data_IF_902641293516
#
_entry.id   IF_902641293516
#
_cell.length_a   1.000
_cell.length_b   1.000
_cell.length_c   1.000
_cell.angle_alpha   90.00
_cell.angle_beta   90.00
_cell.angle_gamma   90.00
#
_symmetry.space_group_name_H-M   'P 1'
#
loop_
_entity.id
_entity.type
_entity.pdbx_description
1 polymer ?
#
# COMPACT_ATOMS: atom_id res chain seq x y z
N UNK A 1 12.22 9.70 38.55
CA UNK A 1 11.43 8.71 38.54
C UNK A 1 11.72 8.04 36.94
N UNK A 2 12.37 7.61 36.79
CA UNK A 2 12.63 7.16 35.15
C UNK A 2 13.53 5.57 35.80
N UNK A 3 13.60 4.89 36.67
CA UNK A 3 14.80 3.72 36.58
C UNK A 3 13.69 2.31 37.36
N UNK A 4 12.70 2.67 37.11
CA UNK A 4 11.75 1.29 37.74
C UNK A 4 11.32 0.70 36.39
N UNK A 5 10.90 0.92 34.94
CA UNK A 5 10.59 0.85 33.83
C UNK A 5 11.60 -0.34 33.12
N UNK A 6 12.98 -0.66 33.25
CA UNK A 6 13.69 -1.85 32.57
C UNK A 6 13.97 -2.96 33.75
N UNK A 7 12.84 -3.44 33.81
CA UNK A 7 13.21 -4.71 34.90
C UNK A 7 12.53 -6.00 34.48
N UNK A 8 11.90 -6.13 33.39
CA UNK A 8 11.45 -7.60 32.85
C UNK A 8 11.30 -7.67 31.41
N UNK A 9 11.95 -8.76 31.05
CA UNK A 9 11.79 -8.97 29.40
C UNK A 9 13.01 -8.66 28.83
N UNK A 10 13.78 -8.49 28.69
CA UNK A 10 14.36 -9.30 27.29
C UNK A 10 16.14 -9.52 28.43
N UNK A 11 16.43 -10.70 28.36
CA UNK A 11 17.05 -11.47 29.47
C UNK A 11 18.42 -11.44 28.03
N UNK A 12 19.33 -10.99 27.69
CA UNK A 12 20.08 -10.68 27.12
C UNK A 12 21.36 -9.33 27.85
N UNK A 13 22.86 -9.39 27.86
CA UNK A 13 23.50 -8.88 28.63
C UNK A 13 24.16 -7.22 28.25
N UNK A 14 22.87 -6.47 29.20
CA UNK A 14 23.68 -5.23 28.28
C UNK A 14 24.76 -4.55 28.67
N UNK A 15 26.09 -5.19 29.17
CA UNK A 15 26.98 -5.10 29.47
C UNK A 15 28.30 -4.72 28.31
N UNK A 16 27.94 -5.51 26.85
CA UNK A 16 28.96 -4.96 26.01
C UNK A 16 29.05 -4.06 25.38
N UNK A 17 27.53 -2.89 25.44
CA UNK A 17 27.87 -1.74 24.35
C UNK A 17 27.73 -0.75 25.27
N UNK A 18 27.81 -0.76 26.19
CA UNK A 18 27.76 0.77 27.56
C UNK A 18 29.73 0.87 27.71
N UNK A 19 30.41 1.27 27.35
CA UNK A 19 31.85 1.93 27.55
C UNK A 19 31.35 3.44 26.94
N UNK A 20 30.99 3.93 27.67
CA UNK A 20 31.80 5.15 27.89
C UNK A 20 30.61 6.80 27.47
N UNK A 21 29.39 5.79 26.80
CA UNK A 21 28.53 7.27 26.41
C UNK A 21 26.80 7.10 26.87
N UNK A 22 26.29 7.72 27.69
CA UNK A 22 24.95 7.92 28.58
C UNK A 22 23.39 7.43 27.45
N UNK A 23 22.62 7.78 28.16
CA UNK A 23 21.58 7.35 27.45
C UNK A 23 21.19 7.69 25.56
N UNK A 24 21.72 9.18 25.84
CA UNK A 24 21.42 9.86 24.47
C UNK A 24 22.21 8.83 23.61
N UNK A 25 24.18 8.96 23.82
CA UNK A 25 24.53 8.03 22.96
C UNK A 25 24.01 6.79 22.08
N UNK A 26 23.41 5.94 23.31
CA UNK A 26 22.60 4.78 23.15
C UNK A 26 21.82 5.18 21.86
N UNK A 27 20.88 6.08 22.11
CA UNK A 27 19.63 6.19 21.63
C UNK A 27 20.14 6.49 19.95
N UNK A 28 21.16 7.79 20.04
CA UNK A 28 21.79 7.96 18.94
C UNK A 28 22.14 7.17 18.09
N UNK A 29 22.86 5.48 18.10
CA UNK A 29 23.47 5.00 17.96
C UNK A 29 22.12 3.65 17.22
N UNK A 30 20.90 3.51 18.06
CA UNK A 30 20.28 2.90 17.95
C UNK A 30 19.07 3.34 16.62
N UNK A 31 19.39 4.85 16.20
CA UNK A 31 18.78 5.57 15.09
C UNK A 31 19.63 5.52 13.96
N UNK A 32 20.68 5.69 13.94
CA UNK A 32 21.76 5.69 12.72
C UNK A 32 21.97 4.23 12.45
N UNK A 33 21.55 3.10 13.74
CA UNK A 33 21.44 1.49 12.67
C UNK A 33 19.83 1.24 11.92
N UNK A 34 18.97 2.19 12.42
CA UNK A 34 17.73 1.94 12.01
C UNK A 34 17.64 2.29 10.55
N UNK A 35 18.22 3.65 10.82
CA UNK A 35 19.00 4.51 9.13
C UNK A 35 19.34 3.58 8.36
N UNK A 36 20.01 2.98 8.42
CA UNK A 36 21.33 2.13 7.99
C UNK A 36 20.68 1.11 7.00
N UNK A 37 19.37 0.50 8.04
CA UNK A 37 19.05 -0.47 7.66
C UNK A 37 17.57 -0.29 6.75
N UNK A 38 17.19 0.78 6.83
CA UNK A 38 15.98 1.42 6.37
C UNK A 38 14.98 1.02 7.49
N UNK A 39 15.07 0.93 9.07
CA UNK A 39 14.36 0.09 9.71
C UNK A 39 13.96 1.43 10.55
N UNK A 40 14.23 2.86 10.25
CA UNK A 40 13.66 4.05 10.79
C UNK A 40 12.04 3.49 11.46
N UNK A 41 11.29 3.39 10.44
CA UNK A 41 9.76 2.95 10.69
C UNK A 41 9.12 2.48 11.61
N UNK A 42 9.99 0.70 11.77
CA UNK A 42 9.51 -0.38 12.27
C UNK A 42 10.18 0.24 14.56
N UNK A 43 11.14 1.25 14.37
CA UNK A 43 11.76 1.53 15.41
C UNK A 43 11.00 2.42 16.14
N UNK A 44 10.51 3.43 15.42
CA UNK A 44 9.44 4.84 15.84
C UNK A 44 7.77 4.02 16.01
N UNK A 45 7.64 2.57 15.29
CA UNK A 45 6.18 2.42 15.27
C UNK A 45 6.50 1.45 17.04
N UNK A 46 7.77 0.57 17.56
CA UNK A 46 8.19 -0.20 18.43
C UNK A 46 7.52 0.98 19.72
N UNK A 47 8.47 1.28 19.60
CA UNK A 47 8.77 3.07 20.49
C UNK A 47 7.53 3.41 21.03
N UNK A 48 6.75 3.89 19.74
CA UNK A 48 5.22 4.10 20.10
C UNK A 48 4.41 3.06 20.58
N UNK A 49 4.48 1.63 20.20
CA UNK A 49 3.28 0.61 20.94
C UNK A 49 3.37 0.71 22.54
N UNK A 50 5.35 0.91 22.73
CA UNK A 50 5.53 0.84 24.37
C UNK A 50 5.44 2.30 24.97
N UNK A 51 5.05 2.89 24.42
CA UNK A 51 4.97 4.14 25.39
C UNK A 51 4.00 5.18 24.11
N UNK A 52 2.52 4.51 24.07
CA UNK A 52 1.81 5.41 23.34
C UNK A 52 1.08 7.23 23.56
N UNK A 53 1.47 7.18 25.25
CA UNK A 53 1.12 9.19 25.66
C UNK A 53 2.44 9.79 25.27
N UNK A 54 4.03 9.13 24.42
CA UNK A 54 4.80 10.04 24.39
C UNK A 54 4.35 11.08 23.30
N UNK A 55 4.45 12.69 23.26
CA UNK A 55 3.71 13.34 22.40
C UNK A 55 5.49 13.49 21.44
N UNK A 56 6.66 13.44 21.50
CA UNK A 56 7.67 13.19 20.61
C UNK A 56 8.17 11.77 19.88
N UNK A 57 7.50 10.97 20.38
CA UNK A 57 7.36 9.75 19.46
C UNK A 57 6.01 10.00 18.76
N UNK A 58 4.87 10.68 18.69
CA UNK A 58 3.98 11.03 18.31
C UNK A 58 4.24 12.31 17.09
N UNK A 59 5.03 12.90 17.90
CA UNK A 59 5.53 13.67 16.73
C UNK A 59 6.38 13.51 15.46
N UNK A 60 7.32 12.30 15.85
CA UNK A 60 8.12 11.74 15.02
C UNK A 60 7.68 10.92 14.26
N UNK A 61 6.52 9.84 14.55
CA UNK A 61 5.62 8.80 14.22
C UNK A 61 4.96 9.64 13.12
N UNK A 62 4.11 11.01 12.87
CA UNK A 62 3.37 11.86 12.29
C UNK A 62 4.48 12.29 11.25
N UNK A 63 6.08 12.77 11.74
CA UNK A 63 6.40 13.32 10.70
C UNK A 63 6.78 12.04 9.65
N UNK A 64 7.04 10.98 9.96
CA UNK A 64 7.20 9.91 8.93
C UNK A 64 5.89 9.35 8.25
N UNK A 65 5.17 9.65 8.58
CA UNK A 65 3.51 9.25 8.23
C UNK A 65 3.31 7.38 8.75
N UNK A 66 3.82 7.48 10.00
CA UNK A 66 3.05 5.94 10.61
C UNK A 66 2.63 6.50 11.65
N UNK A 67 1.88 7.60 12.16
CA UNK A 67 0.18 8.03 12.66
C UNK A 67 -0.31 8.21 11.70
N UNK A 68 -1.38 7.47 11.39
CA UNK A 68 -2.63 7.82 10.90
C UNK A 68 -3.12 9.37 11.99
N UNK A 69 -2.73 10.15 11.52
CA UNK A 69 -3.61 12.01 11.65
C UNK A 69 -5.13 11.38 11.14
N UNK A 70 -5.73 11.24 12.20
CA UNK A 70 -7.17 11.14 11.88
C UNK A 70 -7.38 12.26 10.73
N UNK A 71 -8.11 12.01 9.86
CA UNK A 71 -8.36 13.41 8.75
C UNK A 71 -9.29 13.68 9.25
N UNK A 72 -9.50 15.31 9.35
CA UNK A 72 -10.67 16.03 9.90
C UNK A 72 -11.90 15.18 8.64
N UNK A 73 -13.05 15.61 9.80
CA UNK A 73 -14.27 14.48 8.73
C UNK A 73 -14.74 15.75 7.61
N UNK A 74 -13.96 15.52 6.15
CA UNK A 74 -14.11 16.12 5.37
C UNK A 74 -15.59 15.53 5.11
N UNK A 75 -16.17 15.91 4.00
CA UNK A 75 -17.52 15.60 3.76
C UNK A 75 -17.72 14.16 3.65
N UNK A 76 -18.35 13.33 4.14
CA UNK A 76 -18.48 11.70 4.02
C UNK A 76 -18.86 11.66 2.57
N UNK A 77 -17.99 10.62 1.92
CA UNK A 77 -18.03 9.74 0.46
C UNK A 77 -19.55 9.83 0.12
N UNK A 78 -19.31 10.79 -1.18
CA UNK A 78 -20.73 10.74 -1.70
C UNK A 78 -20.86 9.37 -2.58
N UNK A 79 -21.56 9.31 -2.79
CA UNK A 79 -21.77 7.91 -3.41
C UNK A 79 -21.80 8.53 -4.94
N UNK A 80 -20.59 7.49 -5.35
CA UNK A 80 -20.00 7.20 -7.06
C UNK A 80 -21.27 8.30 -8.19
N UNK A 81 -20.73 8.99 -8.55
CA UNK A 81 -22.08 9.67 -9.69
C UNK A 81 -22.50 8.89 -10.62
N UNK A 82 -22.77 7.94 -10.84
CA UNK A 82 -23.30 6.78 -12.21
C UNK A 82 -22.67 7.57 -13.61
N UNK A 83 -22.94 8.91 -13.58
CA UNK A 83 -22.28 9.50 -14.64
C UNK A 83 -20.79 9.57 -15.42
N UNK A 84 -19.99 9.50 -14.07
CA UNK A 84 -18.65 9.49 -14.45
C UNK A 84 -17.92 8.00 -14.45
N UNK A 85 -17.18 7.78 -15.79
CA UNK A 85 -16.01 6.37 -15.63
C UNK A 85 -15.64 6.44 -14.48
N UNK A 86 -15.28 5.21 -13.76
CA UNK A 86 -14.59 4.82 -12.26
C UNK A 86 -12.74 5.23 -12.63
N UNK A 87 -12.72 6.09 -11.81
CA UNK A 87 -11.04 6.03 -11.57
C UNK A 87 -10.36 4.78 -10.94
N UNK A 88 -9.42 4.22 -11.54
CA UNK A 88 -8.19 3.55 -11.61
C UNK A 88 -7.30 3.65 -10.99
N UNK A 89 -6.98 2.90 -9.72
CA UNK A 89 -5.49 3.18 -8.72
C UNK A 89 -4.89 2.05 -8.77
N UNK A 90 -3.76 2.03 -9.21
CA UNK A 90 -2.78 1.21 -9.23
C UNK A 90 -1.92 0.80 -7.80
N UNK A 91 -2.15 -0.09 -7.31
CA UNK A 91 -1.43 -0.65 -5.68
C UNK A 91 -0.10 -1.16 -6.46
N UNK A 92 1.35 -1.53 -6.42
CA UNK A 92 2.17 -1.63 -7.12
C UNK A 92 3.39 -1.60 -6.78
N UNK A 93 4.63 -2.32 -6.32
CA UNK A 93 5.80 -2.52 -5.95
C UNK A 93 6.83 -1.42 -7.08
N UNK A 94 7.77 -0.62 -5.91
CA UNK A 94 8.05 0.11 -7.22
C UNK A 94 9.11 -0.53 -8.69
N UNK A 95 9.41 -1.48 -8.32
CA UNK A 95 10.25 -2.59 -9.04
C UNK A 95 8.93 -3.03 -10.34
N UNK A 96 8.02 -3.15 -9.99
CA UNK A 96 7.14 -3.75 -11.04
C UNK A 96 6.56 -2.31 -12.21
N UNK A 97 6.76 -1.48 -12.30
CA UNK A 97 6.71 -0.07 -12.89
C UNK A 97 6.34 -0.60 -14.08
N UNK A 98 7.92 -1.09 -14.39
CA UNK A 98 7.34 -1.18 -16.13
C UNK A 98 6.82 -2.63 -16.70
N UNK A 99 6.17 -3.25 -15.17
CA UNK A 99 4.67 -4.18 -15.34
C UNK A 99 3.58 -2.80 -15.81
N UNK A 100 3.67 -2.12 -14.58
CA UNK A 100 2.44 -1.38 -14.64
C UNK A 100 2.15 -0.25 -15.85
N UNK A 101 3.32 0.33 -16.35
CA UNK A 101 3.25 1.21 -17.66
C UNK A 101 2.65 0.29 -18.76
N UNK A 102 3.19 -1.21 -18.77
CA UNK A 102 2.16 -1.89 -19.80
C UNK A 102 1.19 -2.26 -19.29
N UNK A 103 1.13 -2.84 -18.78
CA UNK A 103 -0.82 -2.86 -18.41
C UNK A 103 -1.41 -1.41 -18.52
N UNK A 104 -1.30 -0.68 -18.38
CA UNK A 104 -1.59 0.94 -18.47
C UNK A 104 -1.58 1.15 -20.34
N UNK A 105 -1.06 0.92 -21.02
CA UNK A 105 -0.78 1.13 -22.04
C UNK A 105 -2.60 0.01 -23.12
N UNK A 106 -2.21 -1.12 -22.10
CA UNK A 106 -3.19 -2.19 -22.52
C UNK A 106 -5.16 -1.43 -22.21
N UNK A 107 -4.92 -0.79 -21.38
CA UNK A 107 -5.97 -0.24 -20.95
C UNK A 107 -6.44 1.25 -21.63
N UNK A 108 -5.31 1.31 -22.41
CA UNK A 108 -5.95 3.18 -23.21
C UNK A 108 -7.22 2.79 -24.01
N UNK A 109 -7.45 1.50 -24.47
CA UNK A 109 -8.74 1.46 -24.82
C UNK A 109 -9.93 1.83 -24.13
N UNK A 110 -9.56 1.44 -22.97
CA UNK A 110 -10.94 2.03 -22.13
C UNK A 110 -11.49 2.97 -21.77
N UNK A 111 -10.22 3.52 -21.42
CA UNK A 111 -9.92 4.81 -21.08
C UNK A 111 -10.33 5.94 -22.13
N UNK A 112 -10.15 5.74 -23.43
CA UNK A 112 -10.76 6.35 -24.39
C UNK A 112 -12.30 5.70 -24.45
N UNK A 113 -12.69 5.19 -24.38
CA UNK A 113 -14.19 4.41 -24.63
C UNK A 113 -14.99 5.49 -23.18
N UNK A 114 -14.04 5.65 -22.32
CA UNK A 114 -15.14 6.03 -20.98
C UNK A 114 -15.65 4.97 -20.25
N UNK A 115 -14.81 3.85 -20.36
CA UNK A 115 -15.19 2.74 -19.16
C UNK A 115 -14.44 2.91 -18.01
N UNK A 116 -13.43 3.77 -18.17
CA UNK A 116 -12.53 4.16 -16.97
C UNK A 116 -11.79 5.59 -16.87
N UNK A 117 -11.21 5.81 -15.92
CA UNK A 117 -10.12 7.37 -15.97
C UNK A 117 -9.28 6.16 -15.04
N UNK A 118 -7.94 6.84 -15.89
CA UNK A 118 -6.44 6.52 -15.92
C UNK A 118 -5.58 7.88 -14.28
N UNK A 119 -5.49 7.47 -13.39
CA UNK A 119 -4.42 8.04 -12.56
C UNK A 119 -3.02 7.48 -12.16
N UNK A 120 -2.22 7.91 -12.33
CA UNK A 120 -0.67 7.38 -12.25
C UNK A 120 0.07 8.36 -11.58
N UNK A 121 0.82 7.98 -10.24
CA UNK A 121 2.00 8.49 -9.63
C UNK A 121 3.02 9.88 -10.12
N UNK A 122 3.48 9.51 -11.66
CA UNK A 122 3.85 10.92 -11.83
C UNK A 122 3.04 12.11 -12.35
N UNK A 123 1.64 12.28 -11.19
CA UNK A 123 0.84 13.22 -11.18
C UNK A 123 1.34 14.09 -9.78
N UNK A 124 2.07 13.57 -8.84
CA UNK A 124 2.33 14.38 -7.92
C UNK A 124 3.14 15.67 -7.84
N UNK A 125 2.64 16.83 -7.31
CA UNK A 125 3.81 17.39 -7.96
C UNK A 125 4.36 17.94 -6.92
N UNK A 126 5.68 18.37 -7.59
CA UNK A 126 6.50 18.77 -6.63
C UNK A 126 6.74 19.80 -5.56
N UNK A 127 6.87 18.83 -4.35
CA UNK A 127 6.63 19.89 -3.18
C UNK A 127 5.38 19.26 -2.21
N UNK A 128 4.31 18.19 -2.80
CA UNK A 128 3.35 17.08 -1.90
C UNK A 128 4.01 16.04 -1.51
N UNK A 129 3.72 16.01 -0.21
CA UNK A 129 3.75 14.94 0.55
C UNK A 129 2.95 13.48 -0.37
N UNK A 130 3.93 13.03 -1.34
CA UNK A 130 3.47 11.55 -2.02
C UNK A 130 3.04 10.50 -1.29
N UNK A 131 2.71 10.33 0.25
CA UNK A 131 2.51 9.07 0.59
C UNK A 131 0.59 9.83 0.98
N UNK A 132 0.69 11.26 1.34
CA UNK A 132 -0.96 11.67 1.82
C UNK A 132 -1.42 11.50 0.02
N UNK A 133 -0.94 11.55 -0.83
CA UNK A 133 -1.77 12.06 -2.31
C UNK A 133 -1.94 10.56 -2.38
N UNK A 134 -1.14 9.52 -2.04
CA UNK A 134 -1.52 7.99 -2.50
C UNK A 134 -2.22 7.42 -1.79
N UNK A 135 -2.67 7.90 -0.47
CA UNK A 135 -3.51 7.46 0.61
C UNK A 135 -4.72 8.00 0.05
N UNK A 136 -4.93 9.45 -0.29
CA UNK A 136 -5.81 10.06 -0.68
C UNK A 136 -6.70 9.59 -1.85
N UNK A 137 -5.77 9.45 -2.70
CA UNK A 137 -6.11 8.54 -4.13
C UNK A 137 -6.45 7.33 -3.50
N UNK A 138 -6.46 5.81 -2.81
CA UNK A 138 -6.80 5.04 -2.44
C UNK A 138 -8.11 5.27 -1.96
N UNK A 139 -8.43 6.29 -1.48
CA UNK A 139 -9.72 6.71 -1.11
C UNK A 139 -10.80 7.52 -1.76
N UNK A 140 -10.35 7.75 -2.99
CA UNK A 140 -11.44 8.42 -3.67
C UNK A 140 -11.39 7.36 -4.90
N UNK A 141 -10.65 6.04 -5.16
CA UNK A 141 -10.66 4.74 -6.31
C UNK A 141 -12.20 4.40 -6.30
N UNK A 142 -12.67 4.23 -7.52
CA UNK A 142 -13.31 3.56 -7.70
C UNK A 142 -13.01 1.75 -7.68
N UNK A 143 -11.98 1.90 -8.37
CA UNK A 143 -11.59 -0.09 -8.79
C UNK A 143 -10.11 0.18 -8.31
N UNK A 144 -9.57 -0.44 -8.02
CA UNK A 144 -8.13 -0.65 -7.01
C UNK A 144 -7.62 -1.82 -7.72
N UNK A 145 -6.72 -1.53 -8.15
CA UNK A 145 -5.69 -2.92 -9.30
C UNK A 145 -4.83 -3.36 -8.33
N UNK A 146 -4.87 -4.57 -7.47
CA UNK A 146 -3.18 -4.34 -6.68
C UNK A 146 -2.43 -5.74 -7.44
N UNK A 147 -1.28 -4.68 -7.90
CA UNK A 147 -0.07 -5.70 -8.86
C UNK A 147 0.47 -6.63 -7.86
N UNK A 148 0.02 -7.58 -7.98
CA UNK A 148 0.84 -8.77 -6.91
C UNK A 148 2.11 -9.45 -7.79
N UNK A 149 3.26 -9.41 -6.59
CA UNK A 149 4.71 -9.79 -6.61
C UNK A 149 4.97 -10.14 -5.32
N UNK A 150 6.29 -10.93 -5.66
CA UNK A 150 7.09 -10.97 -3.94
C UNK A 150 7.60 -9.66 -3.80
N UNK A 151 7.94 -8.56 -4.58
CA UNK A 151 7.90 -7.44 -3.41
C UNK A 151 7.07 -6.51 -3.28
N UNK A 152 5.41 -6.82 -4.13
CA UNK A 152 4.49 -6.13 -3.33
C UNK A 152 4.07 -6.78 -2.27
N UNK A 153 4.43 -8.04 -1.63
CA UNK A 153 3.74 -8.75 -0.62
C UNK A 153 4.55 -8.36 0.35
N UNK A 154 6.76 -8.01 -0.16
CA UNK A 154 6.94 -7.90 0.95
C UNK A 154 7.24 -6.35 1.64
N UNK A 155 6.69 -5.67 0.58
CA UNK A 155 6.63 -3.91 1.43
C UNK A 155 5.11 -3.74 1.90
N UNK A 156 6.17 -3.17 3.56
CA UNK A 156 5.03 -2.77 4.56
C UNK A 156 3.80 -1.67 3.59
N UNK A 157 4.42 -0.54 3.06
CA UNK A 157 3.40 0.49 2.45
C UNK A 157 2.08 -0.36 1.93
N UNK A 158 2.45 -0.90 0.90
CA UNK A 158 1.54 -1.80 -0.34
C UNK A 158 0.59 -2.86 0.35
N UNK A 159 1.65 -3.52 1.28
CA UNK A 159 0.95 -4.84 1.68
C UNK A 159 0.00 -5.04 3.16
N UNK A 160 0.54 -3.58 4.16
CA UNK A 160 0.16 -3.58 5.12
C UNK A 160 -0.75 -2.36 5.07
N UNK A 161 -0.47 -1.61 4.23
CA UNK A 161 -1.58 -0.33 4.44
C UNK A 161 -2.45 -0.18 3.30
N UNK A 162 -2.13 -0.19 2.04
CA UNK A 162 -2.81 0.24 1.10
C UNK A 162 -3.60 -1.34 0.59
N UNK A 163 -3.14 -2.42 0.70
CA UNK A 163 -3.90 -3.93 0.41
C UNK A 163 -5.10 -3.90 1.92
N UNK A 164 -4.59 -4.15 2.84
CA UNK A 164 -5.86 -3.60 3.94
C UNK A 164 -6.88 -2.73 3.76
N UNK A 165 -6.50 -1.30 3.41
CA UNK A 165 -7.68 -0.38 3.24
C UNK A 165 -8.05 -1.03 2.13
N UNK A 166 -7.76 -1.22 0.99
CA UNK A 166 -8.28 -1.68 -0.28
C UNK A 166 -9.79 -2.27 -0.21
N UNK A 167 -9.25 -3.84 0.67
CA UNK A 167 -9.86 -4.52 1.31
C UNK A 167 -11.49 -4.47 2.09
N UNK A 168 -11.07 -3.46 3.04
CA UNK A 168 -11.81 -2.75 3.97
C UNK A 168 -12.78 -2.05 2.94
N UNK A 169 -12.40 -0.84 1.51
CA UNK A 169 -13.35 -0.23 0.79
C UNK A 169 -14.58 -1.51 0.35
N UNK A 170 -13.76 -2.31 -0.16
CA UNK A 170 -14.51 -3.37 -0.81
C UNK A 170 -15.41 -4.03 -0.10
N UNK A 171 -15.34 -4.36 1.13
CA UNK A 171 -16.24 -5.24 2.23
C UNK A 171 -17.34 -4.23 2.37
N UNK A 172 -17.27 -2.63 2.65
CA UNK A 172 -18.20 -1.98 2.19
C UNK A 172 -18.89 -2.01 1.34
N UNK A 173 -18.25 -1.94 0.26
CA UNK A 173 -19.34 -2.27 -1.50
C UNK A 173 -18.64 -0.87 -1.94
N UNK A 174 -17.73 0.03 -1.54
CA UNK A 174 -17.28 1.92 -1.72
C UNK A 174 -16.30 1.64 -2.83
N UNK A 175 -15.32 0.08 -3.32
CA UNK A 175 -14.74 0.13 -4.27
C UNK A 175 -15.14 -1.21 -4.96
N UNK A 176 -14.36 -1.47 -5.89
CA UNK A 176 -13.85 -2.79 -6.66
C UNK A 176 -12.80 -3.09 -6.30
N UNK A 177 -12.80 -4.51 -5.99
CA UNK A 177 -10.60 -4.66 -5.98
C UNK A 177 -10.52 -5.51 -6.96
N UNK A 178 -9.63 -5.14 -7.46
CA UNK A 178 -9.08 -6.20 -8.49
C UNK A 178 -7.80 -6.82 -8.21
N UNK A 179 -7.33 -7.93 -7.88
CA UNK A 179 -6.37 -8.51 -8.07
C UNK A 179 -5.13 -9.24 -9.52
N UNK A 180 -3.93 -8.68 -9.47
CA UNK A 180 -3.35 -8.78 -11.08
C UNK A 180 -2.24 -9.57 -10.78
N UNK A 181 -1.74 -11.00 -10.83
CA UNK A 181 -0.77 -11.56 -10.82
C UNK A 181 0.68 -11.14 -11.42
N UNK A 182 0.93 -10.37 -11.46
CA UNK A 182 2.42 -9.86 -12.11
C UNK A 182 3.26 -11.28 -12.75
N UNK A 183 3.96 -11.26 -10.97
CA UNK A 183 4.81 -12.51 -10.64
C UNK A 183 4.76 -13.67 -10.30
N UNK A 184 5.05 -14.36 -10.32
CA UNK A 184 4.78 -15.97 -9.49
C UNK A 184 5.28 -15.68 -8.00
N UNK A 185 4.64 -15.49 -6.59
CA UNK A 185 4.67 -15.62 -5.66
C UNK A 185 3.38 -16.51 -5.01
N UNK A 186 3.80 -16.75 -3.42
CA UNK A 186 2.95 -17.38 -2.51
C UNK A 186 1.76 -16.24 -2.11
N UNK A 187 0.64 -16.18 -2.73
CA UNK A 187 -0.71 -14.87 -2.39
C UNK A 187 -1.76 -15.81 -1.95
N UNK A 188 -1.79 -17.33 -1.90
CA UNK A 188 -2.74 -18.22 -2.06
C UNK A 188 -3.90 -17.54 -0.32
N UNK A 189 -3.05 -17.46 0.51
CA UNK A 189 -3.23 -17.04 1.82
C UNK A 189 -3.23 -15.64 2.33
N UNK A 190 -3.04 -14.72 1.26
CA UNK A 190 -3.22 -13.12 1.27
C UNK A 190 -4.93 -13.21 1.33
N UNK A 191 -5.37 -11.69 2.35
CA UNK A 191 -6.37 -11.36 2.67
C UNK A 191 -7.68 -11.44 1.43
N UNK A 192 -6.68 -11.07 0.00
CA UNK A 192 -7.27 -10.45 -0.95
C UNK A 192 -7.76 -12.29 -1.98
N UNK A 193 -7.22 -12.70 -1.27
CA UNK A 193 -7.17 -14.38 -2.44
C UNK A 193 -8.41 -15.17 -2.21
N UNK A 194 -9.28 -14.16 -1.83
CA UNK A 194 -10.61 -14.78 -1.88
C UNK A 194 -11.73 -14.07 -3.14
N UNK A 195 -10.69 -12.97 -3.93
CA UNK A 195 -11.05 -12.30 -4.94
C UNK A 195 -10.81 -13.20 -6.17
N UNK A 196 -11.24 -13.25 -7.21
CA UNK A 196 -11.16 -13.60 -8.58
C UNK A 196 -9.84 -13.16 -8.85
N UNK A 197 -8.55 -13.62 -9.78
CA UNK A 197 -7.61 -12.82 -9.52
C UNK A 197 -7.28 -12.86 -10.88
N UNK A 198 -6.95 -11.43 -11.69
CA UNK A 198 -6.40 -12.07 -13.01
C UNK A 198 -5.00 -11.85 -13.19
N UNK A 199 -3.99 -12.66 -14.26
CA UNK A 199 -4.73 -13.26 -15.51
C UNK A 199 -5.87 -14.45 -15.53
N UNK A 200 -6.91 -14.80 -15.97
CA UNK A 200 -7.74 -15.57 -15.79
C UNK A 200 -7.51 -17.58 -15.23
N UNK A 201 -6.27 -17.93 -15.87
CA UNK A 201 -5.72 -18.78 -15.67
C UNK A 201 -4.88 -19.27 -14.58
N UNK A 202 -4.85 -17.53 -13.49
CA UNK A 202 -4.01 -18.08 -12.19
C UNK A 202 -2.45 -17.90 -12.71
N UNK A 203 -1.88 -17.61 -14.03
CA UNK A 203 -0.54 -17.15 -14.05
C UNK A 203 -0.21 -16.02 -14.11
N UNK A 204 0.82 -15.92 -13.26
CA UNK A 204 1.71 -14.52 -13.56
C UNK A 204 1.81 -14.04 -14.68
N UNK A 205 1.79 -12.85 -14.89
CA UNK A 205 2.04 -11.93 -16.27
C UNK A 205 3.51 -12.71 -16.87
N UNK A 206 4.24 -12.83 -16.15
CA UNK A 206 5.98 -12.98 -16.58
C UNK A 206 6.14 -14.50 -16.70
N UNK A 207 4.99 -15.45 -16.73
CA UNK A 207 5.10 -16.82 -17.05
C UNK A 207 4.42 -17.03 -18.30
N UNK A 208 3.94 -15.95 -18.69
CA UNK A 208 3.04 -16.14 -20.11
C UNK A 208 4.14 -16.58 -21.42
N UNK A 209 4.01 -17.35 -22.50
CA UNK A 209 4.83 -17.08 -23.25
C UNK A 209 4.49 -15.54 -23.64
N UNK A 210 3.78 -15.28 -24.17
CA UNK A 210 3.49 -13.97 -24.88
C UNK A 210 2.77 -12.82 -23.79
N UNK A 211 3.20 -11.70 -23.02
CA UNK A 211 2.88 -11.09 -21.80
C UNK A 211 1.76 -10.17 -22.76
N UNK A 212 1.81 -9.77 -23.86
CA UNK A 212 0.87 -8.79 -24.59
C UNK A 212 -0.75 -9.52 -24.57
N UNK A 213 -0.17 -11.26 -24.57
CA UNK A 213 -1.51 -11.59 -24.30
C UNK A 213 -1.87 -11.64 -22.77
N UNK A 214 -1.36 -11.88 -22.17
CA UNK A 214 -1.19 -11.81 -20.55
C UNK A 214 -2.44 -10.42 -20.27
N UNK A 215 -1.43 -9.04 -20.85
CA UNK A 215 -2.12 -8.26 -20.57
C UNK A 215 -3.54 -7.79 -20.97
N UNK A 216 -3.57 -8.72 -22.66
CA UNK A 216 -4.93 -8.58 -23.04
C UNK A 216 -6.25 -8.89 -22.38
N UNK A 217 -5.94 -10.31 -21.60
CA UNK A 217 -6.37 -11.44 -20.67
C UNK A 217 -7.19 -10.17 -19.71
N UNK A 218 -6.31 -9.47 -19.02
CA UNK A 218 -6.13 -8.39 -17.23
C UNK A 218 -7.16 -7.24 -18.35
N UNK A 219 -7.23 -6.61 -19.09
CA UNK A 219 -8.11 -5.77 -19.88
C UNK A 219 -8.96 -6.25 -20.13
N UNK A 220 -9.33 -7.62 -21.15
CA UNK A 220 -10.93 -7.61 -20.92
C UNK A 220 -11.22 -7.92 -19.90
N UNK A 221 -10.52 -8.73 -19.09
CA UNK A 221 -11.52 -9.34 -17.48
C UNK A 221 -11.75 -7.80 -16.30
N UNK A 222 -10.76 -6.79 -16.73
CA UNK A 222 -10.99 -5.41 -15.88
C UNK A 222 -12.78 -4.92 -16.40
N UNK A 223 -12.70 -4.79 -17.87
CA UNK A 223 -13.63 -4.46 -18.71
C UNK A 223 -15.24 -5.06 -17.89
N UNK A 224 -15.04 -6.45 -18.09
CA UNK A 224 -16.09 -6.84 -17.38
C UNK A 224 -16.25 -7.47 -16.13
N UNK A 225 -15.69 -6.56 -15.19
CA UNK A 225 -15.36 -6.19 -13.70
C UNK A 225 -16.62 -5.06 -13.88
N UNK A 226 -15.83 -4.12 -13.71
CA UNK A 226 -16.18 -2.66 -14.49
C UNK A 226 -17.57 -2.62 -14.91
N UNK A 227 -17.70 -3.19 -16.05
CA UNK A 227 -19.46 -3.27 -16.71
C UNK A 227 -20.34 -3.73 -15.32
N UNK A 228 -19.79 -4.60 -14.58
CA UNK A 228 -21.04 -5.50 -13.93
C UNK A 228 -20.74 -4.64 -12.58
N UNK A 229 -19.71 -4.00 -12.22
CA UNK A 229 -19.76 -3.55 -10.89
C UNK A 229 -20.96 -2.53 -10.93
N UNK A 230 -20.34 -1.58 -12.03
CA UNK A 230 -21.56 -0.24 -12.51
C UNK A 230 -23.03 -0.70 -13.06
N UNK A 231 -22.90 -2.12 -13.19
CA UNK A 231 -24.94 -2.17 -13.58
C UNK A 231 -25.13 -2.56 -11.94
N UNK A 232 -24.53 -2.67 -11.52
CA UNK A 232 -25.49 -3.17 -9.35
C UNK A 232 -25.20 -1.90 -8.40
N UNK A 233 -24.93 -0.65 -9.11
CA UNK A 233 -24.93 0.72 -8.10
C UNK A 233 -26.64 0.97 -9.22
#
# INVERSE_FOLDING_TARGET
MLTQMVRFQLGENLAAIAEGGGLANTVFKLIEWAESQGRLAELVTGALKANPGNPGLRACAAQLGLLATAPTPGPTSTPVSKDKPPEIFYSYAPSDKSLRDKLETHLKLLQRQGVITGWHDGKVEAGQDENAEILSRLESADVILLLISADFIASDVCYSVQMERAMERQSAGNALVIPILLRPCDWKDAPFSKLKALPSNDTAVTRWGDRDEAFTDIARGIRSAVERWRSRR
#
